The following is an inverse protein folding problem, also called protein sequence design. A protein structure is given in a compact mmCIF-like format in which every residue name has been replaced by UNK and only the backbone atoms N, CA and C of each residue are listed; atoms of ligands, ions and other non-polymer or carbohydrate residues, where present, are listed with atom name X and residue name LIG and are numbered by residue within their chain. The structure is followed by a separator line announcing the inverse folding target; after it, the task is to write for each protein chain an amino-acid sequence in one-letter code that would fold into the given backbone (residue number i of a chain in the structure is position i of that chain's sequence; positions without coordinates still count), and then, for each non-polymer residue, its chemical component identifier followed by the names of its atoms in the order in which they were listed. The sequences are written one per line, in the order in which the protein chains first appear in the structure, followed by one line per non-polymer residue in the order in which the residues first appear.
data_IF_609444806045
#
_entry.id   IF_609444806045
#
_cell.length_a   1.000
_cell.length_b   1.000
_cell.length_c   1.000
_cell.angle_alpha   90.00
_cell.angle_beta   90.00
_cell.angle_gamma   90.00
#
_symmetry.space_group_name_H-M   'P 1'
#
loop_
_entity.id
_entity.type
_entity.pdbx_description
1 polymer ?
#
# COMPACT_ATOMS: atom_id res chain seq x y z
N UNK A 1 27.49 -34.90 -5.47
CA UNK A 1 26.60 -35.54 -4.11
C UNK A 1 25.67 -35.33 -4.80
N UNK A 2 24.19 -35.91 -3.84
CA UNK A 2 22.76 -36.01 -4.03
C UNK A 2 22.48 -34.35 -3.77
N UNK A 3 21.47 -33.67 -4.35
CA UNK A 3 21.46 -32.85 -3.86
C UNK A 3 20.29 -33.02 -2.54
N UNK A 4 20.50 -32.09 -1.42
CA UNK A 4 19.37 -32.71 -0.51
C UNK A 4 18.16 -31.87 -0.50
N UNK A 5 17.11 -32.34 0.60
CA UNK A 5 15.89 -31.32 0.76
C UNK A 5 16.49 -30.10 1.07
N UNK A 6 17.22 -29.69 2.06
CA UNK A 6 17.42 -28.49 1.92
C UNK A 6 18.27 -27.49 1.12
N UNK A 7 18.90 -27.94 0.47
CA UNK A 7 19.44 -27.19 -0.86
C UNK A 7 18.77 -26.88 -1.96
N UNK A 8 17.59 -28.21 -2.20
CA UNK A 8 16.47 -28.04 -3.03
C UNK A 8 15.35 -26.93 -2.28
N UNK A 9 14.84 -26.97 -1.43
CA UNK A 9 13.71 -26.16 -0.97
C UNK A 9 14.90 -24.27 -1.11
N UNK A 10 16.41 -24.73 -1.05
CA UNK A 10 17.12 -23.23 -1.24
C UNK A 10 17.03 -22.78 -3.11
N UNK A 11 17.15 -23.59 -3.78
CA UNK A 11 16.83 -23.87 -5.37
C UNK A 11 15.32 -23.20 -5.42
N UNK A 12 14.46 -24.03 -5.07
CA UNK A 12 13.33 -24.17 -5.27
C UNK A 12 12.88 -22.17 -4.87
N UNK A 13 13.05 -22.20 -3.97
CA UNK A 13 12.65 -20.49 -3.30
C UNK A 13 13.30 -19.17 -3.93
N UNK A 14 14.88 -19.66 -4.77
CA UNK A 14 15.18 -18.81 -5.59
C UNK A 14 14.70 -18.69 -7.12
N UNK A 15 14.60 -19.65 -7.51
CA UNK A 15 13.79 -19.84 -8.60
C UNK A 15 12.10 -19.34 -8.56
N UNK A 16 11.61 -18.89 -7.63
CA UNK A 16 10.26 -19.08 -8.01
C UNK A 16 9.86 -18.00 -8.29
N UNK A 17 10.30 -16.73 -8.23
CA UNK A 17 10.43 -15.66 -8.61
C UNK A 17 10.54 -14.95 -9.84
N UNK A 18 11.90 -15.66 -10.14
CA UNK A 18 12.42 -14.85 -11.52
C UNK A 18 13.25 -16.39 -11.95
N UNK A 19 13.48 -16.61 -13.24
CA UNK A 19 14.19 -17.55 -13.93
C UNK A 19 15.87 -17.25 -13.90
N UNK A 20 16.87 -18.73 -13.48
CA UNK A 20 17.90 -18.03 -12.81
C UNK A 20 19.11 -18.84 -13.96
N UNK A 21 19.93 -19.11 -14.70
CA UNK A 21 20.78 -19.72 -15.75
C UNK A 21 21.14 -20.63 -14.06
N UNK A 22 22.18 -22.05 -15.05
CA UNK A 22 22.30 -23.11 -14.09
C UNK A 22 23.23 -22.59 -13.28
N UNK A 23 24.30 -21.98 -13.88
CA UNK A 23 25.52 -21.00 -13.52
C UNK A 23 25.63 -19.97 -12.11
N UNK A 24 24.32 -19.28 -12.36
CA UNK A 24 24.03 -18.21 -11.88
C UNK A 24 23.21 -18.80 -10.33
N UNK A 25 22.52 -20.16 -10.62
CA UNK A 25 21.98 -20.95 -9.64
C UNK A 25 23.20 -21.55 -8.73
N UNK A 26 24.50 -22.26 -9.39
CA UNK A 26 25.53 -22.75 -8.62
C UNK A 26 26.17 -21.95 -7.84
N UNK A 27 26.29 -20.48 -8.35
CA UNK A 27 26.64 -19.19 -7.30
C UNK A 27 26.01 -19.14 -6.36
N UNK A 28 24.82 -18.80 -6.05
CA UNK A 28 23.66 -18.50 -5.24
C UNK A 28 23.58 -19.95 -4.33
N UNK A 29 23.78 -20.85 -4.31
CA UNK A 29 23.71 -21.71 -3.51
C UNK A 29 24.57 -22.76 -2.76
N UNK A 30 25.72 -22.52 -3.82
CA UNK A 30 27.10 -23.02 -3.37
C UNK A 30 27.28 -24.32 -3.39
N UNK A 31 26.61 -24.64 -4.90
CA UNK A 31 26.60 -26.29 -5.61
C UNK A 31 27.27 -25.90 -6.86
N UNK A 32 27.93 -27.36 -7.40
CA UNK A 32 28.63 -27.15 -8.50
C UNK A 32 27.60 -26.89 -9.57
N UNK A 33 27.80 -26.34 -10.87
CA UNK A 33 27.42 -26.26 -12.15
C UNK A 33 26.71 -27.82 -12.57
N UNK A 34 27.59 -29.01 -12.37
CA UNK A 34 27.16 -30.38 -12.32
C UNK A 34 26.39 -30.87 -11.80
N UNK A 35 26.14 -30.40 -10.52
CA UNK A 35 25.23 -31.28 -9.31
C UNK A 35 23.73 -30.75 -9.76
N UNK A 36 23.70 -29.74 -10.40
CA UNK A 36 22.52 -29.09 -10.26
C UNK A 36 21.80 -29.08 -12.09
N UNK A 37 23.32 -29.29 -12.65
CA UNK A 37 22.49 -30.15 -14.22
C UNK A 37 22.05 -31.38 -14.23
N UNK A 38 22.93 -32.65 -13.14
CA UNK A 38 22.35 -33.47 -13.34
C UNK A 38 21.05 -33.49 -12.13
N UNK A 39 20.99 -32.95 -11.50
CA UNK A 39 19.78 -33.36 -10.35
C UNK A 39 18.83 -32.41 -11.47
N UNK A 40 18.79 -32.11 -12.13
CA UNK A 40 17.52 -31.73 -12.94
C UNK A 40 16.67 -32.52 -14.43
N UNK A 41 18.43 -33.50 -14.67
CA UNK A 41 17.95 -34.44 -15.29
C UNK A 41 16.77 -36.09 -14.66
N UNK A 42 16.87 -35.78 -13.38
CA UNK A 42 16.15 -36.56 -12.49
C UNK A 42 14.57 -36.51 -12.30
N UNK A 43 13.71 -37.10 -12.08
CA UNK A 43 12.19 -37.41 -12.14
C UNK A 43 12.12 -36.21 -10.96
N UNK A 44 12.57 -36.13 -9.47
CA UNK A 44 12.53 -34.73 -8.69
C UNK A 44 13.16 -33.31 -9.41
N UNK A 45 14.03 -33.57 -10.57
CA UNK A 45 14.37 -32.12 -10.63
C UNK A 45 13.14 -31.48 -12.05
N UNK A 46 13.37 -32.54 -12.69
CA UNK A 46 11.90 -32.10 -13.60
C UNK A 46 10.68 -31.96 -12.91
N UNK A 47 10.18 -32.76 -11.81
CA UNK A 47 9.12 -32.29 -11.25
C UNK A 47 8.47 -31.30 -10.49
N UNK A 48 10.04 -29.69 -10.22
CA UNK A 48 9.94 -29.36 -9.67
C UNK A 48 10.62 -28.18 -10.07
N UNK A 49 11.18 -28.47 -11.47
CA UNK A 49 11.83 -27.22 -12.40
C UNK A 49 11.41 -27.71 -13.81
N UNK A 50 11.38 -26.25 -14.55
CA UNK A 50 11.27 -26.18 -15.76
C UNK A 50 12.41 -25.63 -16.38
N UNK A 51 12.85 -26.04 -17.51
CA UNK A 51 14.32 -25.59 -18.01
C UNK A 51 13.85 -25.38 -19.13
N UNK A 52 14.71 -24.12 -19.48
CA UNK A 52 14.63 -23.68 -21.53
C UNK A 52 15.61 -23.04 -21.56
N UNK A 53 16.54 -23.36 -23.01
CA UNK A 53 17.79 -23.22 -23.74
C UNK A 53 17.33 -21.85 -24.86
N UNK A 54 18.08 -20.73 -24.12
CA UNK A 54 17.62 -19.26 -24.70
C UNK A 54 19.69 -18.81 -24.85
N UNK A 55 19.87 -18.38 -26.18
CA UNK A 55 21.31 -18.02 -26.97
C UNK A 55 22.16 -18.67 -26.32
N UNK A 56 22.17 -20.26 -25.84
CA UNK A 56 23.26 -21.19 -25.57
C UNK A 56 23.38 -21.70 -23.90
N UNK A 57 22.66 -20.45 -22.79
CA UNK A 57 22.48 -20.71 -21.77
C UNK A 57 21.59 -21.73 -21.50
N UNK A 58 21.10 -22.35 -20.36
CA UNK A 58 19.98 -23.42 -19.81
C UNK A 58 19.65 -22.35 -18.36
N UNK A 59 18.59 -21.88 -18.74
CA UNK A 59 17.44 -21.21 -17.58
C UNK A 59 16.59 -22.31 -16.85
N UNK A 60 16.30 -22.13 -15.72
CA UNK A 60 15.62 -22.76 -14.52
C UNK A 60 15.01 -21.95 -13.94
N UNK A 61 13.24 -22.68 -13.75
CA UNK A 61 12.47 -21.96 -13.15
C UNK A 61 11.63 -22.83 -12.15
N UNK A 62 11.48 -22.81 -10.95
CA UNK A 62 10.29 -23.64 -10.40
C UNK A 62 8.90 -23.84 -10.85
N UNK A 63 8.62 -25.18 -11.32
CA UNK A 63 7.43 -24.74 -11.72
C UNK A 63 6.62 -24.69 -10.80
N UNK A 64 5.52 -24.24 -11.29
CA UNK A 64 4.53 -23.07 -10.33
C UNK A 64 3.22 -24.21 -9.89
N UNK A 65 3.47 -25.01 -10.55
CA UNK A 65 2.37 -26.81 -9.91
C UNK A 65 2.26 -27.57 -9.42
N UNK A 66 3.95 -27.50 -8.96
CA UNK A 66 4.74 -28.48 -7.92
C UNK A 66 5.41 -27.90 -6.88
N UNK A 67 6.19 -26.69 -7.11
CA UNK A 67 6.84 -26.16 -6.09
C UNK A 67 6.27 -25.96 -4.70
N UNK A 68 5.04 -26.81 -4.50
CA UNK A 68 4.43 -26.48 -2.47
C UNK A 68 4.36 -28.38 -2.42
N UNK A 69 4.90 -29.09 -3.45
CA UNK A 69 4.63 -31.16 -2.63
C UNK A 69 5.98 -31.17 -2.24
N UNK A 70 7.02 -30.51 -1.42
CA UNK A 70 8.24 -30.88 -1.08
C UNK A 70 7.94 -31.01 0.54
N UNK A 71 7.44 -32.83 0.96
CA UNK A 71 6.75 -33.42 2.00
C UNK A 71 7.93 -34.25 2.73
N UNK A 72 7.99 -34.18 3.53
CA UNK A 72 8.91 -35.02 4.64
C UNK A 72 8.67 -34.53 6.29
N UNK A 73 7.20 -35.45 6.75
CA UNK A 73 6.95 -35.41 7.89
C UNK A 73 7.71 -35.03 9.18
N UNK A 74 6.65 -34.19 9.69
CA UNK A 74 6.57 -34.97 11.19
C UNK A 74 4.60 -34.83 11.06
N UNK A 75 4.00 -36.09 11.86
CA UNK A 75 2.56 -36.07 11.97
C UNK A 75 2.28 -35.40 12.80
N UNK A 76 2.20 -33.56 12.63
CA UNK A 76 1.14 -33.12 13.61
C UNK A 76 0.12 -33.72 14.45
N UNK A 77 0.09 -34.74 15.40
CA UNK A 77 -0.84 -34.66 16.40
C UNK A 77 -1.55 -33.22 15.82
N UNK A 78 -3.04 -33.15 15.40
CA UNK A 78 -3.96 -32.25 15.96
C UNK A 78 -3.74 -31.51 17.26
N UNK A 79 -2.75 -30.26 17.27
CA UNK A 79 -2.77 -29.74 18.47
C UNK A 79 -4.63 -28.98 18.70
N UNK A 80 -5.06 -29.77 19.63
CA UNK A 80 -6.38 -29.69 20.49
C UNK A 80 -5.91 -28.14 20.98
N UNK A 81 -5.91 -27.00 20.64
CA UNK A 81 -5.83 -25.86 21.01
C UNK A 81 -6.85 -25.32 22.40
N UNK A 82 -6.22 -25.10 23.99
CA UNK A 82 -7.33 -24.74 24.92
C UNK A 82 -8.28 -23.53 24.39
N UNK A 83 -9.57 -24.27 24.55
CA UNK A 83 -10.61 -23.60 24.28
C UNK A 83 -10.12 -21.98 24.86
N UNK A 84 -9.34 -20.84 23.79
CA UNK A 84 -10.07 -20.24 23.73
C UNK A 84 -11.43 -20.06 22.87
N UNK A 85 -12.35 -18.95 23.37
CA UNK A 85 -13.68 -18.60 22.76
C UNK A 85 -12.97 -18.73 21.30
N UNK A 86 -13.69 -19.81 20.25
CA UNK A 86 -13.85 -19.14 18.59
C UNK A 86 -14.22 -17.46 18.21
N UNK A 87 -13.33 -16.97 17.89
CA UNK A 87 -13.03 -15.62 16.67
C UNK A 87 -13.84 -16.55 15.46
N UNK A 88 -14.46 -17.50 15.48
CA UNK A 88 -14.76 -18.12 13.92
C UNK A 88 -16.25 -16.92 13.60
N UNK A 89 -16.91 -16.26 14.54
CA UNK A 89 -18.10 -15.83 14.13
C UNK A 89 -17.97 -14.69 12.66
N UNK A 90 -18.05 -15.61 11.16
CA UNK A 90 -18.25 -14.62 10.46
C UNK A 90 -18.91 -13.55 10.81
N UNK A 91 -19.15 -12.26 10.22
CA UNK A 91 -20.22 -11.25 10.45
C UNK A 91 -21.04 -11.21 9.45
N UNK A 92 -22.54 -11.42 9.53
CA UNK A 92 -23.39 -11.99 8.60
C UNK A 92 -24.01 -10.61 8.45
N UNK A 93 -24.11 -9.93 9.32
CA UNK A 93 -24.68 -8.49 9.52
C UNK A 93 -23.99 -7.54 8.51
N UNK A 94 -23.50 -7.40 7.44
CA UNK A 94 -22.83 -6.53 7.02
C UNK A 94 -23.76 -5.88 5.66
N UNK A 95 -23.85 -4.60 6.32
CA UNK A 95 -24.11 -3.92 5.12
C UNK A 95 -23.69 -3.16 3.82
N UNK A 96 -24.02 -3.34 2.46
CA UNK A 96 -23.62 -2.78 1.66
C UNK A 96 -23.22 -1.24 1.96
N UNK A 97 -24.49 -0.69 2.66
CA UNK A 97 -24.62 0.83 2.96
C UNK A 97 -23.36 1.39 3.72
N UNK A 98 -22.65 0.39 4.30
CA UNK A 98 -21.30 0.81 5.17
C UNK A 98 -19.65 1.05 4.38
N UNK A 99 -19.99 0.50 2.50
CA UNK A 99 -19.07 1.09 1.75
C UNK A 99 -19.05 2.18 0.85
N UNK A 100 -17.96 2.90 0.66
CA UNK A 100 -18.14 4.20 0.48
C UNK A 100 -18.69 4.23 -1.16
N UNK A 101 -19.38 4.84 -1.46
CA UNK A 101 -20.51 4.95 -3.00
C UNK A 101 -19.41 5.24 -3.82
N UNK A 102 -17.97 5.97 -3.69
CA UNK A 102 -17.11 6.15 -5.07
C UNK A 102 -15.84 5.60 -4.58
N UNK A 103 -15.74 4.40 -5.22
CA UNK A 103 -14.50 3.12 -5.07
C UNK A 103 -14.24 2.70 -6.11
N UNK A 104 -13.42 2.22 -6.76
CA UNK A 104 -12.51 1.72 -7.66
C UNK A 104 -12.94 0.09 -6.62
N UNK A 105 -13.30 -0.66 -8.36
CA UNK A 105 -13.56 -1.92 -8.72
C UNK A 105 -12.62 -2.82 -7.47
N UNK A 106 -11.54 -3.09 -7.40
CA UNK A 106 -10.77 -3.92 -6.58
C UNK A 106 -10.77 -3.49 -5.11
N UNK A 107 -10.83 -1.96 -4.73
CA UNK A 107 -10.72 -1.37 -3.64
C UNK A 107 -12.27 -2.01 -2.53
N UNK A 108 -13.24 -1.98 -3.51
CA UNK A 108 -14.46 -2.66 -3.29
C UNK A 108 -14.36 -3.55 -2.52
N UNK A 109 -13.81 -4.60 -3.90
CA UNK A 109 -14.04 -5.88 -3.31
C UNK A 109 -12.65 -6.37 -2.21
N UNK A 110 -11.70 -5.77 -1.93
CA UNK A 110 -10.75 -5.25 -0.22
C UNK A 110 -11.91 -4.90 0.90
N UNK A 111 -12.33 -4.14 0.24
CA UNK A 111 -13.15 -3.59 1.65
C UNK A 111 -14.38 -4.66 1.83
N UNK A 112 -14.91 -5.27 1.21
CA UNK A 112 -15.73 -6.56 1.21
C UNK A 112 -15.02 -7.53 1.73
N UNK A 113 -13.96 -7.77 1.77
CA UNK A 113 -12.83 -8.55 2.41
C UNK A 113 -12.57 -8.25 4.22
N UNK A 114 -11.85 -7.39 4.02
CA UNK A 114 -11.73 -6.52 5.79
C UNK A 114 -13.29 -6.69 6.58
N UNK A 115 -14.57 -6.66 5.72
CA UNK A 115 -15.23 -6.80 6.35
C UNK A 115 -16.05 -7.89 7.09
N UNK A 116 -15.54 -8.86 6.65
CA UNK A 116 -15.96 -10.38 7.09
C UNK A 116 -15.06 -11.30 8.68
N UNK A 117 -13.88 -10.27 8.67
CA UNK A 117 -13.30 -10.26 9.25
C UNK A 117 -12.49 -9.02 10.50
N UNK A 118 -12.13 -9.55 11.78
CA UNK A 118 -11.89 -8.03 13.15
C UNK A 118 -10.19 -8.73 13.32
N UNK A 119 -9.67 -8.93 12.19
CA UNK A 119 -8.27 -9.32 12.08
C UNK A 119 -7.45 -10.40 11.39
N UNK A 120 -6.57 -9.82 10.49
CA UNK A 120 -5.41 -11.07 9.40
C UNK A 120 -5.00 -12.25 11.10
N UNK A 121 -4.30 -11.71 11.79
CA UNK A 121 -4.00 -12.98 12.60
C UNK A 121 -3.29 -11.94 13.76
N UNK A 122 -2.36 -12.39 14.53
CA UNK A 122 -1.65 -11.79 15.83
C UNK A 122 -0.04 -12.29 15.51
N UNK A 123 0.46 -11.80 16.58
CA UNK A 123 2.06 -11.97 16.11
C UNK A 123 2.13 -12.92 17.95
N UNK A 124 3.00 -14.36 17.57
CA UNK A 124 3.02 -15.68 18.23
C UNK A 124 4.59 -15.55 18.65
N UNK A 125 4.75 -16.10 19.71
CA UNK A 125 6.35 -16.47 20.21
C UNK A 125 6.35 -17.72 18.98
N UNK A 126 7.63 -17.90 18.98
CA UNK A 126 7.92 -18.73 17.73
C UNK A 126 8.19 -20.07 19.20
N UNK A 127 8.15 -21.42 18.92
CA UNK A 127 8.23 -22.49 19.63
C UNK A 127 8.88 -23.37 18.91
N UNK A 128 10.04 -24.18 19.61
CA UNK A 128 10.50 -25.33 19.23
C UNK A 128 9.63 -26.70 19.15
N UNK A 129 10.16 -27.30 18.62
CA UNK A 129 9.53 -29.24 19.05
C UNK A 129 8.61 -29.25 19.86
N UNK A 130 9.54 -29.14 21.09
CA UNK A 130 8.79 -28.99 22.57
C UNK A 130 7.88 -28.59 23.21
N UNK A 131 8.01 -27.34 22.46
CA UNK A 131 7.08 -26.28 22.84
C UNK A 131 7.69 -24.87 23.43
N UNK A 132 8.43 -25.21 23.53
CA UNK A 132 9.76 -23.77 24.34
C UNK A 132 9.79 -23.13 23.38
N UNK A 133 10.00 -21.45 23.60
CA UNK A 133 9.68 -20.41 23.53
C UNK A 133 11.97 -20.19 22.19
N UNK A 134 11.74 -20.44 21.21
CA UNK A 134 13.07 -20.39 20.43
C UNK A 134 13.52 -18.51 20.80
N UNK A 135 14.93 -18.28 21.29
CA UNK A 135 15.25 -17.15 21.47
C UNK A 135 16.31 -16.51 20.83
N UNK A 136 15.95 -15.43 20.51
CA UNK A 136 17.21 -14.86 19.64
C UNK A 136 18.48 -14.51 20.79
N UNK A 137 19.78 -14.53 19.56
CA UNK A 137 20.84 -14.28 20.04
C UNK A 137 21.30 -13.62 21.37
N UNK A 138 20.13 -12.53 21.77
CA UNK A 138 19.88 -11.95 22.45
C UNK A 138 18.95 -11.88 23.84
N UNK A 139 18.80 -13.86 23.52
CA UNK A 139 18.18 -14.16 24.96
C UNK A 139 16.26 -13.93 25.15
N UNK A 140 15.54 -12.92 23.73
CA UNK A 140 14.20 -12.92 23.90
C UNK A 140 13.77 -13.78 22.91
N UNK A 141 12.39 -14.02 23.29
CA UNK A 141 11.57 -15.06 22.53
C UNK A 141 11.54 -14.20 21.03
N UNK A 142 11.99 -15.03 20.21
CA UNK A 142 11.71 -15.24 18.51
C UNK A 142 10.31 -14.96 18.83
N UNK A 143 9.70 -13.82 17.52
CA UNK A 143 8.02 -13.82 17.49
C UNK A 143 8.21 -13.24 15.51
N UNK A 144 6.88 -14.38 14.86
CA UNK A 144 6.27 -14.71 14.16
C UNK A 144 4.61 -13.68 14.16
N UNK A 145 4.47 -13.53 13.21
CA UNK A 145 3.27 -13.68 12.29
C UNK A 145 2.22 -14.76 11.94
N UNK A 146 1.23 -14.97 12.85
CA UNK A 146 0.37 -16.24 12.39
C UNK A 146 -0.96 -15.99 11.93
N UNK A 147 -1.44 -16.40 11.33
CA UNK A 147 -2.78 -15.79 10.89
C UNK A 147 -3.84 -16.82 11.65
N UNK A 148 -5.13 -16.29 12.19
CA UNK A 148 -6.11 -16.63 12.97
C UNK A 148 -6.94 -18.15 12.52
N UNK A 149 -6.74 -18.48 10.97
CA UNK A 149 -6.86 -19.45 10.24
C UNK A 149 -6.75 -19.45 8.94
N UNK A 150 -6.91 -20.63 7.92
CA UNK A 150 -6.31 -20.07 6.47
C UNK A 150 -7.34 -19.31 5.48
N UNK A 151 -9.03 -19.20 6.27
CA UNK A 151 -9.68 -18.15 6.04
C UNK A 151 -9.18 -16.61 5.99
N UNK A 152 -8.63 -15.94 6.69
CA UNK A 152 -8.07 -14.86 7.24
C UNK A 152 -6.59 -14.58 6.40
N UNK A 153 -6.06 -15.88 6.25
CA UNK A 153 -4.62 -15.92 5.05
C UNK A 153 -5.58 -15.19 3.57
N UNK A 154 -6.58 -16.16 3.95
CA UNK A 154 -7.19 -15.95 2.16
C UNK A 154 -7.53 -14.55 1.99
N UNK A 155 -8.46 -14.13 3.52
CA UNK A 155 -8.51 -12.49 3.18
C UNK A 155 -7.18 -11.98 3.17
N UNK A 156 -6.44 -12.12 3.76
CA UNK A 156 -5.18 -11.04 3.68
C UNK A 156 -4.64 -11.17 2.08
N UNK A 157 -4.04 -12.70 1.02
CA UNK A 157 -3.62 -12.39 0.26
C UNK A 157 -4.89 -12.25 -0.98
N UNK A 158 -6.12 -12.14 -0.50
CA UNK A 158 -6.97 -11.71 -1.99
C UNK A 158 -7.07 -10.02 -1.95
N UNK A 159 -6.80 -9.36 -0.27
CA UNK A 159 -6.37 -8.08 -0.52
C UNK A 159 -4.97 -7.26 -1.13
N UNK A 160 -4.16 -8.12 -0.80
CA UNK A 160 -3.23 -8.08 -1.53
C UNK A 160 -2.98 -8.32 -2.72
N UNK A 161 -3.59 -9.29 -3.61
CA UNK A 161 -3.69 -9.59 -5.05
C UNK A 161 -4.35 -8.31 -5.36
N UNK A 162 -5.80 -7.85 -5.08
CA UNK A 162 -6.62 -6.72 -4.94
C UNK A 162 -6.21 -5.23 -5.43
N UNK A 163 -4.71 -5.34 -4.56
CA UNK A 163 -3.74 -4.34 -4.74
C UNK A 163 -2.79 -4.19 -5.77
N UNK A 164 -2.05 -5.27 -6.16
CA UNK A 164 -1.15 -5.92 -7.01
C UNK A 164 -2.20 -5.25 -8.03
N UNK A 165 -3.14 -6.16 -8.69
CA UNK A 165 -3.79 -5.89 -9.92
C UNK A 165 -4.14 -4.14 -9.69
N UNK A 166 -4.88 -3.75 -8.96
CA UNK A 166 -4.63 -2.05 -8.73
C UNK A 166 -3.05 -1.10 -9.04
N UNK A 167 -2.29 -1.98 -8.66
CA UNK A 167 -1.20 -1.11 -9.15
C UNK A 167 -0.97 -1.20 -10.76
N UNK A 168 -0.48 -2.85 -11.44
CA UNK A 168 -0.60 -3.22 -12.68
C UNK A 168 -1.44 -2.12 -13.27
N UNK A 169 -2.65 -2.12 -13.10
CA UNK A 169 -3.42 -1.64 -14.07
C UNK A 169 -3.65 -0.10 -14.00
N UNK A 170 -2.92 0.85 -12.76
CA UNK A 170 -2.63 2.01 -12.79
C UNK A 170 -1.36 2.43 -13.43
N UNK A 171 -0.48 1.33 -13.42
CA UNK A 171 1.03 1.81 -13.80
C UNK A 171 0.89 2.02 -15.41
N UNK A 172 0.10 1.33 -16.36
CA UNK A 172 -0.54 1.21 -17.72
C UNK A 172 -1.39 2.04 -18.04
N UNK A 173 -2.03 3.48 -17.20
CA UNK A 173 -2.79 4.40 -17.28
C UNK A 173 -1.71 5.89 -17.65
N UNK A 174 -2.82 6.58 -17.97
CA UNK A 174 -1.79 7.98 -18.83
C UNK A 174 -2.92 9.29 -18.22
N UNK A 175 -2.87 10.15 -17.56
CA UNK A 175 -3.31 11.40 -17.94
C UNK A 175 -3.19 12.32 -19.10
N UNK A 176 -4.37 12.38 -20.14
CA UNK A 176 -4.33 13.05 -20.82
C UNK A 176 -4.92 14.51 -20.84
N UNK A 177 -3.91 15.66 -21.19
CA UNK A 177 -4.13 17.23 -21.36
C UNK A 177 -4.21 17.58 -22.53
N UNK A 178 -5.59 18.94 -22.62
CA UNK A 178 -5.05 19.41 -23.81
C UNK A 178 -4.76 20.64 -23.52
N UNK A 179 -4.36 21.55 -24.88
CA UNK A 179 -4.38 22.94 -24.92
C UNK A 179 -5.94 23.74 -24.32
N UNK A 180 -5.99 24.85 -23.64
CA UNK A 180 -7.22 25.41 -23.43
C UNK A 180 -7.10 26.55 -25.06
N UNK A 181 -8.56 26.41 -25.22
CA UNK A 181 -9.26 27.13 -26.33
C UNK A 181 -8.18 28.60 -26.72
N UNK A 182 -7.93 28.49 -28.00
CA UNK A 182 -6.87 29.58 -28.01
C UNK A 182 -5.45 29.72 -27.44
N UNK A 183 -4.96 28.27 -27.15
CA UNK A 183 -3.31 28.39 -26.67
C UNK A 183 -3.56 27.39 -28.29
N UNK A 184 -2.01 27.41 -29.26
CA UNK A 184 -1.62 26.55 -29.61
C UNK A 184 -0.68 25.49 -28.52
N UNK A 185 -0.51 24.43 -28.94
CA UNK A 185 -0.09 23.91 -28.67
C UNK A 185 -0.27 22.00 -28.81
N UNK A 186 0.37 21.05 -27.97
CA UNK A 186 0.52 19.91 -28.65
C UNK A 186 -0.43 19.06 -27.63
N UNK A 187 -1.21 18.03 -27.66
CA UNK A 187 -2.06 17.09 -26.47
C UNK A 187 -0.82 16.73 -25.37
N UNK A 188 -0.87 16.93 -24.12
CA UNK A 188 0.18 16.13 -23.19
C UNK A 188 -0.49 15.04 -22.14
N UNK A 189 0.68 13.79 -22.36
CA UNK A 189 0.35 12.54 -21.43
C UNK A 189 0.96 12.84 -20.19
N UNK A 190 0.92 12.02 -19.16
CA UNK A 190 1.47 12.02 -17.92
C UNK A 190 1.09 10.84 -17.22
N UNK A 191 2.25 10.12 -16.69
CA UNK A 191 1.59 8.75 -16.16
C UNK A 191 0.81 9.24 -15.18
N UNK A 192 -0.15 8.39 -14.54
CA UNK A 192 -1.13 8.61 -13.60
C UNK A 192 -0.11 7.78 -12.41
N UNK A 193 0.21 8.92 -11.87
CA UNK A 193 1.02 8.73 -10.67
C UNK A 193 0.49 8.91 -9.70
N UNK A 194 0.22 7.97 -8.16
CA UNK A 194 -0.40 8.05 -7.45
C UNK A 194 0.80 7.64 -5.98
N UNK A 195 0.55 8.19 -4.63
CA UNK A 195 1.59 7.58 -3.77
C UNK A 195 1.83 6.31 -3.68
N UNK A 196 1.56 5.27 -4.22
CA UNK A 196 1.63 3.87 -4.20
C UNK A 196 2.62 3.57 -5.41
N UNK A 197 2.77 3.95 -6.32
CA UNK A 197 3.76 3.64 -7.84
C UNK A 197 5.02 5.04 -7.87
N UNK A 198 4.69 5.91 -7.28
CA UNK A 198 5.77 7.11 -7.68
C UNK A 198 6.77 7.36 -6.66
N UNK A 199 7.56 6.73 -6.51
CA UNK A 199 8.79 7.16 -5.81
C UNK A 199 8.91 8.78 -5.84
N UNK A 200 8.97 9.72 -6.90
CA UNK A 200 8.83 11.28 -6.75
C UNK A 200 7.99 11.86 -5.47
N UNK A 201 6.73 11.37 -6.30
CA UNK A 201 5.75 11.64 -4.93
C UNK A 201 5.60 11.06 -3.71
N UNK A 202 6.45 10.07 -3.45
CA UNK A 202 6.83 9.22 -1.81
C UNK A 202 7.85 10.03 -1.24
N UNK A 203 8.41 10.59 -1.98
CA UNK A 203 9.80 11.37 -1.88
C UNK A 203 9.36 12.97 -1.42
N UNK A 204 8.19 13.88 -2.08
CA UNK A 204 7.56 15.16 -1.66
C UNK A 204 6.82 14.58 -0.39
N UNK A 205 6.26 13.66 -0.04
CA UNK A 205 5.22 13.21 0.64
C UNK A 205 6.47 12.97 2.38
N UNK A 206 7.68 12.39 2.26
CA UNK A 206 8.11 12.78 3.28
C UNK A 206 9.48 13.94 3.62
N UNK A 207 9.79 14.98 2.49
CA UNK A 207 10.13 15.84 2.64
C UNK A 207 9.24 17.20 3.07
N UNK A 208 7.73 17.09 2.91
CA UNK A 208 6.87 17.77 3.98
C UNK A 208 6.41 17.25 4.73
N UNK A 209 6.81 15.96 5.52
CA UNK A 209 6.61 15.63 6.28
C UNK A 209 7.96 16.08 7.77
N UNK A 210 8.85 16.39 7.19
CA UNK A 210 10.01 16.76 7.89
C UNK A 210 9.81 18.09 7.64
N UNK A 211 9.39 19.00 6.49
CA UNK A 211 9.17 20.38 7.14
C UNK A 211 8.36 20.80 8.14
N UNK A 212 7.41 19.88 8.24
CA UNK A 212 6.07 20.25 9.42
C UNK A 212 6.70 19.54 10.55
N UNK A 213 7.78 18.68 10.51
CA UNK A 213 8.30 18.55 12.19
C UNK A 213 9.00 19.30 12.40
N UNK A 214 9.81 20.26 11.50
CA UNK A 214 11.17 21.18 11.55
C UNK A 214 10.24 22.33 12.14
N UNK A 215 9.14 22.56 11.37
CA UNK A 215 8.52 23.97 11.99
C UNK A 215 7.21 23.69 13.35
N UNK A 216 7.42 22.51 13.59
CA UNK A 216 6.83 22.25 14.96
C UNK A 216 8.25 22.57 16.09
N UNK A 217 8.90 22.19 16.37
CA UNK A 217 10.44 22.45 16.68
C UNK A 217 11.31 23.85 16.57
N UNK A 218 10.60 24.65 15.88
CA UNK A 218 10.98 26.28 15.45
C UNK A 218 10.08 26.74 16.16
N UNK A 219 9.07 26.56 16.36
CA UNK A 219 7.63 27.11 17.55
C UNK A 219 7.32 26.63 18.70
N UNK A 220 8.17 25.33 18.96
CA UNK A 220 7.73 25.39 20.36
C UNK A 220 8.72 24.73 21.24
N UNK A 221 8.46 24.62 22.50
CA UNK A 221 9.56 24.71 22.95
C UNK A 221 9.79 22.94 24.08
N UNK A 222 8.42 22.36 23.82
CA UNK A 222 7.76 21.04 24.22
C UNK A 222 6.74 20.71 23.58
N UNK A 223 7.00 18.87 23.97
CA UNK A 223 5.41 18.34 22.74
C UNK A 223 5.22 16.29 23.71
N UNK A 224 4.51 16.01 23.29
CA UNK A 224 3.92 14.92 23.80
C UNK A 224 4.37 13.90 22.42
N UNK A 225 4.97 12.77 22.56
CA UNK A 225 4.58 12.07 21.56
C UNK A 225 3.59 10.73 22.22
N UNK A 226 2.78 10.08 21.36
CA UNK A 226 1.81 9.59 21.89
C UNK A 226 1.72 8.57 20.62
N UNK A 227 1.40 7.49 21.44
CA UNK A 227 0.93 5.93 20.60
C UNK A 227 -0.79 5.38 20.68
N UNK A 228 -1.72 5.39 19.68
CA UNK A 228 -2.78 5.19 20.12
C UNK A 228 -3.21 3.93 19.23
N UNK A 229 -3.76 3.06 19.62
CA UNK A 229 -3.62 1.62 19.38
C UNK A 229 -5.69 1.37 19.23
N UNK A 230 -5.97 0.23 19.10
CA UNK A 230 -7.37 -0.53 18.43
C UNK A 230 -7.26 -1.74 19.94
N UNK A 231 -8.54 -1.33 20.44
CA UNK A 231 -8.99 -2.80 21.17
C UNK A 231 -9.73 -3.66 20.10
N UNK A 232 -8.97 -4.86 20.09
CA UNK A 232 -9.73 -6.01 18.97
C UNK A 232 -11.40 -6.01 19.30
N UNK A 233 -11.36 -6.57 20.44
CA UNK A 233 -13.01 -6.56 21.09
C UNK A 233 -14.03 -5.27 21.13
N UNK A 234 -13.88 -4.18 20.78
CA UNK A 234 -14.45 -2.98 20.87
C UNK A 234 -15.08 -3.40 19.62
N UNK A 235 -14.79 -4.03 18.42
CA UNK A 235 -15.14 -4.24 17.25
C UNK A 235 -15.91 -4.87 16.26
N UNK A 236 -16.30 -4.94 15.45
CA UNK A 236 -17.04 -5.84 14.83
C UNK A 236 -16.03 -6.66 13.62
N UNK A 237 -15.59 -5.63 12.49
CA UNK A 237 -14.68 -5.91 11.66
C UNK A 237 -13.58 -4.75 11.99
N UNK A 238 -12.56 -5.13 10.86
CA UNK A 238 -11.54 -4.41 10.66
C UNK A 238 -12.33 -3.02 9.82
N UNK A 239 -12.60 -2.84 8.96
CA UNK A 239 -13.24 -1.63 8.50
C UNK A 239 -13.92 -0.67 9.89
N UNK A 240 -14.82 -1.08 10.28
CA UNK A 240 -15.25 -0.47 11.27
C UNK A 240 -14.41 0.12 12.56
N UNK A 241 -13.27 -1.00 12.89
CA UNK A 241 -12.34 -0.59 13.94
C UNK A 241 -11.29 0.65 12.98
N UNK A 242 -11.28 1.05 11.88
CA UNK A 242 -9.84 1.60 11.50
C UNK A 242 -10.72 2.95 10.71
N UNK A 243 -12.28 2.77 10.44
CA UNK A 243 -13.08 4.14 10.20
C UNK A 243 -13.37 5.10 11.55
N UNK A 244 -13.84 4.11 12.50
CA UNK A 244 -14.22 5.06 14.36
C UNK A 244 -12.35 5.60 14.65
N UNK A 245 -11.00 5.26 13.90
CA UNK A 245 -10.12 5.28 14.58
C UNK A 245 -10.18 6.79 14.46
N UNK A 246 -10.30 7.45 13.25
CA UNK A 246 -9.85 8.90 12.89
C UNK A 246 -11.01 9.88 13.69
N UNK A 247 -12.30 9.20 13.69
CA UNK A 247 -13.43 10.16 14.67
C UNK A 247 -13.48 10.16 15.59
N UNK A 248 -12.21 9.22 16.67
CA UNK A 248 -12.03 9.13 18.31
C UNK A 248 -10.81 9.83 18.41
N UNK A 249 -9.90 10.02 16.91
CA UNK A 249 -8.63 10.86 17.44
C UNK A 249 -9.33 12.49 17.21
N UNK A 250 -10.16 12.58 16.62
CA UNK A 250 -10.99 14.03 16.37
C UNK A 250 -11.48 14.54 17.52
N UNK A 251 -12.05 13.32 18.69
CA UNK A 251 -12.63 13.82 19.67
C UNK A 251 -11.63 13.74 20.98
N UNK A 252 -10.31 13.16 20.64
CA UNK A 252 -9.32 13.57 21.95
C UNK A 252 -9.04 14.57 21.27
N UNK A 253 -8.29 15.17 20.30
CA UNK A 253 -7.92 16.39 19.87
C UNK A 253 -8.57 17.80 20.16
N UNK A 254 -10.05 17.58 20.27
CA UNK A 254 -11.16 18.50 20.90
C UNK A 254 -11.17 18.45 22.20
N UNK A 255 -10.48 17.95 22.75
CA UNK A 255 -11.02 17.43 24.27
C UNK A 255 -9.59 18.37 24.78
N UNK A 256 -8.90 18.06 23.94
CA UNK A 256 -7.12 18.52 24.42
C UNK A 256 -7.39 20.22 24.77
N UNK A 257 -7.55 20.57 23.21
CA UNK A 257 -7.81 21.69 22.88
C UNK A 257 -9.03 22.75 23.63
N UNK A 258 -10.16 22.15 24.23
CA UNK A 258 -10.95 22.40 25.24
C UNK A 258 -10.43 22.57 26.70
N UNK A 259 -9.60 21.59 27.16
CA UNK A 259 -8.95 21.69 28.53
C UNK A 259 -7.87 22.07 28.57
N UNK A 260 -7.11 22.69 27.39
CA UNK A 260 -5.57 23.75 27.61
C UNK A 260 -6.20 25.05 27.53
N UNK A 261 -7.11 25.13 25.98
CA UNK A 261 -7.46 27.00 25.69
C UNK A 261 -6.36 26.87 24.87
N UNK A 262 -5.59 25.86 24.01
CA UNK A 262 -4.35 26.11 23.34
C UNK A 262 -4.64 25.49 21.91
N UNK A 263 -4.43 26.09 20.73
CA UNK A 263 -4.09 25.22 19.71
C UNK A 263 -3.08 24.27 20.29
N UNK A 264 -3.51 22.84 19.36
CA UNK A 264 -2.53 22.03 19.91
C UNK A 264 -2.27 21.53 17.98
N UNK A 265 -0.92 22.12 17.57
CA UNK A 265 -0.08 21.41 16.78
C UNK A 265 0.10 20.33 16.21
N UNK A 266 -0.09 19.19 15.26
CA UNK A 266 0.11 17.62 15.96
C UNK A 266 1.42 17.37 14.50
N UNK A 267 2.11 16.48 14.60
CA UNK A 267 2.19 15.61 13.20
C UNK A 267 2.14 14.05 13.87
N UNK A 268 1.05 13.38 13.31
CA UNK A 268 0.20 12.15 13.17
C UNK A 268 0.78 11.12 11.88
N UNK A 269 1.97 10.09 12.24
CA UNK A 269 1.88 8.85 11.25
C UNK A 269 0.93 7.86 11.20
N UNK A 270 0.71 7.15 10.67
CA UNK A 270 -0.15 6.02 10.42
C UNK A 270 0.68 4.66 10.57
N UNK A 271 0.13 4.10 11.47
CA UNK A 271 0.94 2.66 10.88
C UNK A 271 -0.11 1.22 10.79
N UNK A 272 -0.28 0.43 9.73
CA UNK A 272 -1.13 -0.20 10.08
C UNK A 272 -0.10 -1.66 10.25
N UNK A 273 -0.41 -1.98 11.45
CA UNK A 273 -0.24 -3.61 12.05
C UNK A 273 -0.21 -4.84 10.73
N UNK A 274 0.41 -5.81 10.95
CA UNK A 274 0.35 -7.12 9.85
C UNK A 274 -1.03 -7.48 10.26
N UNK A 275 -1.53 -7.39 11.17
CA UNK A 275 -3.26 -8.15 11.72
C UNK A 275 -4.60 -6.98 11.59
N UNK A 276 -3.61 -6.22 10.38
CA UNK A 276 -5.04 -5.21 9.37
C UNK A 276 -5.87 -4.04 10.35
N UNK A 277 -5.04 -3.62 11.71
CA UNK A 277 -5.57 -2.57 12.39
C UNK A 277 -4.39 -1.09 12.11
N UNK A 278 -5.11 0.23 12.26
CA UNK A 278 -4.12 0.93 12.58
C UNK A 278 -4.06 1.86 13.47
N UNK A 279 -2.04 2.04 14.58
CA UNK A 279 -1.86 2.55 14.79
C UNK A 279 -1.73 4.03 14.86
N UNK A 280 -2.08 5.03 15.50
CA UNK A 280 -1.37 6.14 15.75
C UNK A 280 -0.63 6.43 16.35
N UNK A 281 1.25 7.33 15.68
CA UNK A 281 2.02 7.94 16.11
C UNK A 281 2.32 9.08 15.96
N UNK A 282 2.14 9.86 17.12
CA UNK A 282 1.67 11.56 17.06
C UNK A 282 2.92 12.04 18.28
N UNK A 283 3.12 13.19 17.36
CA UNK A 283 3.69 14.21 18.23
C UNK A 283 2.85 15.41 18.18
N UNK A 284 2.35 15.61 19.29
CA UNK A 284 1.36 16.90 19.74
C UNK A 284 2.33 18.24 20.40
N UNK A 285 2.68 18.96 19.31
CA UNK A 285 3.54 20.15 19.95
C UNK A 285 2.95 21.33 21.11
N UNK A 286 3.49 22.12 21.92
CA UNK A 286 2.87 23.39 22.85
C UNK A 286 2.41 22.53 24.16
N UNK A 287 2.45 21.09 24.49
CA UNK A 287 1.93 20.63 25.73
C UNK A 287 2.54 18.93 25.92
N UNK A 288 2.56 18.92 27.39
CA UNK A 288 3.16 17.42 28.00
C UNK A 288 1.91 17.30 28.88
N UNK A 289 1.23 16.10 28.04
CA UNK A 289 0.53 14.86 28.90
C UNK A 289 0.76 14.31 29.88
N UNK A 290 0.38 13.72 30.90
CA UNK A 290 0.13 13.25 31.70
C UNK A 290 1.39 11.51 30.97
N UNK A 291 2.60 10.99 31.21
CA UNK A 291 3.30 10.37 30.74
C UNK A 291 3.09 8.73 31.55
N UNK A 292 2.74 8.02 30.31
CA UNK A 292 2.83 6.41 30.66
C UNK A 292 3.63 5.85 31.25
N UNK A 293 3.28 5.51 32.77
CA UNK A 293 3.79 4.51 33.75
C UNK A 293 4.38 3.39 33.57
N UNK A 294 5.73 2.85 33.55
CA UNK A 294 5.81 1.52 33.02
C UNK A 294 5.14 0.53 33.81
N UNK A 295 5.02 0.33 35.15
CA UNK A 295 4.58 -0.40 35.87
C UNK A 295 2.40 0.03 36.15
N UNK A 296 2.08 0.76 35.30
CA UNK A 296 0.45 0.88 34.82
C UNK A 296 0.16 1.49 33.65
N UNK A 297 0.44 0.99 32.31
CA UNK A 297 0.70 1.89 31.32
C UNK A 297 -0.95 2.27 30.85
N UNK A 298 -1.71 1.68 31.37
CA UNK A 298 -3.18 2.08 31.05
C UNK A 298 -3.65 2.56 32.11
N UNK A 299 -3.43 3.43 33.25
CA UNK A 299 -3.76 4.19 34.24
C UNK A 299 -3.33 5.92 33.68
N UNK A 300 -3.12 5.67 32.84
CA UNK A 300 -2.88 6.90 32.46
C UNK A 300 -4.34 8.04 31.65
N UNK A 301 -4.59 9.47 32.12
CA UNK A 301 -5.95 10.02 31.49
C UNK A 301 -6.66 9.91 30.56
N UNK A 302 -5.49 9.94 29.44
CA UNK A 302 -5.35 10.13 27.93
C UNK A 302 -6.09 8.16 27.50
N UNK A 303 -5.52 7.43 28.21
CA UNK A 303 -5.75 5.93 28.12
C UNK A 303 -7.52 5.52 28.53
N UNK A 304 -7.87 5.97 29.76
CA UNK A 304 -9.12 5.92 30.20
C UNK A 304 -10.24 6.91 29.06
N UNK A 305 -9.66 8.31 28.65
CA UNK A 305 -10.05 8.88 27.40
C UNK A 305 -10.71 8.04 26.13
N UNK A 306 -9.79 7.44 25.92
CA UNK A 306 -9.37 6.69 24.36
C UNK A 306 -10.15 5.45 24.39
N UNK A 307 -10.42 4.80 25.84
CA UNK A 307 -11.28 3.29 26.38
C UNK A 307 -12.62 3.96 26.50
N UNK A 308 -12.60 5.20 26.78
CA UNK A 308 -14.60 5.92 26.73
C UNK A 308 -14.90 5.85 25.43
N UNK A 309 -13.88 6.59 24.49
CA UNK A 309 -14.26 6.43 22.88
C UNK A 309 -14.60 5.55 22.48
N UNK A 310 -14.81 3.98 22.74
CA UNK A 310 -14.71 3.18 22.64
C UNK A 310 -13.35 2.85 20.74
N UNK A 311 -12.28 2.87 21.15
CA UNK A 311 -11.73 2.88 20.21
C UNK A 311 -10.21 1.63 20.91
N UNK A 312 -10.08 1.73 21.75
CA UNK A 312 -8.80 0.70 22.80
C UNK A 312 -7.88 1.52 23.48
N UNK A 313 -7.36 0.98 23.78
CA UNK A 313 -5.83 1.43 24.99
C UNK A 313 -4.95 1.81 24.26
N UNK A 314 -4.67 3.45 25.27
CA UNK A 314 -3.29 3.82 24.24
C UNK A 314 -2.32 3.16 24.88
N UNK A 315 -0.99 2.86 24.46
CA UNK A 315 -0.11 1.87 24.62
C UNK A 315 1.11 2.57 25.19
N UNK A 316 1.27 4.12 25.00
CA UNK A 316 2.19 4.79 25.24
C UNK A 316 2.32 6.16 25.17
N UNK A 317 2.41 6.95 25.62
CA UNK A 317 2.53 8.64 25.82
C UNK A 317 4.44 9.06 26.62
N UNK A 318 4.72 9.46 25.77
CA UNK A 318 6.30 10.48 26.30
C UNK A 318 6.68 11.75 25.62
N UNK A 319 7.11 12.45 27.12
CA UNK A 319 7.44 13.55 26.50
C UNK A 319 8.70 14.45 25.93
N UNK A 320 8.27 15.16 24.82
CA UNK A 320 9.69 15.82 24.50
C UNK A 320 9.89 16.96 25.09
N UNK A 321 11.16 17.01 24.86
CA UNK A 321 12.07 18.88 25.11
C UNK A 321 12.60 19.35 23.91
N UNK A 322 12.59 20.82 23.32
CA UNK A 322 13.14 21.11 22.60
C UNK A 322 14.52 21.61 23.34
N UNK A 323 15.69 21.33 22.75
CA UNK A 323 17.53 21.51 22.98
C UNK A 323 17.85 22.28 21.44
N UNK A 324 18.13 23.20 21.87
CA UNK A 324 19.00 23.97 20.66
C UNK A 324 17.70 23.75 19.46
N UNK A 325 16.96 23.63 19.42
CA UNK A 325 15.82 23.97 17.97
C UNK A 325 15.88 22.16 17.92
N UNK A 326 16.02 21.19 18.42
CA UNK A 326 15.71 19.68 18.06
C UNK A 326 15.01 19.37 19.06
N UNK A 327 14.09 18.26 18.97
CA UNK A 327 12.99 17.94 19.64
C UNK A 327 13.70 16.63 20.40
N UNK A 328 13.79 16.63 21.78
CA UNK A 328 14.43 15.20 22.20
C UNK A 328 13.79 14.44 23.35
N UNK A 329 13.81 13.45 23.00
CA UNK A 329 12.92 12.62 24.40
C UNK A 329 13.36 13.10 25.84
N UNK A 330 12.71 13.68 26.31
CA UNK A 330 12.85 14.30 28.18
C UNK A 330 13.24 12.91 28.87
N UNK A 331 12.11 12.25 29.59
CA UNK A 331 12.59 11.13 30.97
C UNK A 331 12.72 9.85 30.39
N UNK A 332 12.06 9.49 29.05
CA UNK A 332 11.62 7.85 28.46
C UNK A 332 11.43 8.23 27.26
N UNK A 333 12.19 6.98 26.90
CA UNK A 333 11.97 6.70 25.27
C UNK A 333 11.07 5.33 25.14
N UNK A 334 10.37 5.27 23.66
CA UNK A 334 9.88 3.80 23.66
C UNK A 334 11.08 2.99 23.60
N UNK A 335 10.53 1.35 24.16
CA UNK A 335 11.42 0.19 24.40
C UNK A 335 12.40 0.29 22.85
N UNK A 336 11.62 0.32 22.18
CA UNK A 336 12.25 -0.09 20.67
C UNK A 336 12.97 0.87 19.93
N UNK A 337 12.89 2.12 20.37
CA UNK A 337 13.83 3.28 19.98
C UNK A 337 15.16 2.91 20.23
N UNK A 338 15.91 3.33 19.06
CA UNK A 338 17.99 2.89 19.35
C UNK A 338 18.37 3.97 20.15
N UNK A 339 19.41 3.42 20.90
CA UNK A 339 19.83 4.56 21.77
C UNK A 339 20.70 5.99 20.94
N UNK A 340 20.15 7.21 21.71
CA UNK A 340 20.40 8.33 20.96
C UNK A 340 19.31 8.76 19.59
N UNK A 341 18.22 8.13 19.66
CA UNK A 341 17.66 8.24 18.24
C UNK A 341 16.20 9.33 18.54
N UNK A 342 16.79 10.28 17.49
CA UNK A 342 15.98 11.37 17.86
C UNK A 342 14.35 11.07 17.94
N UNK A 343 13.38 11.56 18.72
CA UNK A 343 11.75 11.26 18.14
C UNK A 343 11.05 11.47 16.55
N UNK A 344 11.77 12.55 16.12
CA UNK A 344 11.50 12.90 14.48
C UNK A 344 11.81 11.36 13.81
N UNK A 345 13.00 11.07 13.85
CA UNK A 345 13.74 9.99 12.81
C UNK A 345 12.90 8.63 13.27
N UNK A 346 12.74 8.29 14.97
CA UNK A 346 11.95 7.07 15.45
C UNK A 346 10.64 6.99 14.78
N UNK A 347 10.32 8.45 14.62
CA UNK A 347 8.46 8.09 13.77
C UNK A 347 8.61 8.48 12.58
N UNK A 348 9.43 8.86 12.09
CA UNK A 348 9.64 8.73 10.21
C UNK A 348 9.86 7.10 9.81
N UNK A 349 10.58 6.47 10.62
CA UNK A 349 10.47 4.76 10.49
C UNK A 349 9.34 3.96 9.88
N UNK A 350 8.31 4.70 10.90
CA UNK A 350 7.02 4.00 10.44
C UNK A 350 6.34 4.89 9.30
N UNK A 351 6.75 5.47 8.91
CA UNK A 351 6.14 6.39 7.46
C UNK A 351 7.02 5.90 6.56
N UNK A 352 8.58 5.40 6.31
CA UNK A 352 8.97 5.08 5.39
C UNK A 352 8.59 3.36 5.32
N UNK A 353 8.26 2.47 6.44
CA UNK A 353 7.96 1.41 6.44
C UNK A 353 6.39 1.46 5.96
N UNK A 354 5.58 2.04 5.93
CA UNK A 354 4.45 2.53 4.99
C UNK A 354 4.55 2.43 3.80
N UNK A 355 5.65 2.93 3.18
CA UNK A 355 6.01 3.14 1.90
C UNK A 355 6.52 2.52 1.21
N UNK A 356 7.67 1.41 1.25
CA UNK A 356 8.16 0.38 1.03
C UNK A 356 7.71 -0.47 1.22
N UNK A 357 7.07 -1.39 2.28
CA UNK A 357 6.25 -2.55 2.73
C UNK A 357 5.38 -2.72 1.45
N UNK A 358 4.75 -3.19 0.64
CA UNK A 358 3.66 -3.81 0.35
C UNK A 358 2.66 -4.27 1.19
N UNK A 359 2.95 -4.91 2.48
CA UNK A 359 2.10 -5.65 3.56
C UNK A 359 1.43 -4.10 3.79
N UNK A 360 2.31 -3.16 4.20
CA UNK A 360 1.77 -2.13 4.86
C UNK A 360 1.21 -1.38 3.92
N UNK A 361 1.25 -1.13 2.42
CA UNK A 361 0.63 0.07 1.44
C UNK A 361 -0.73 -0.29 1.09
N UNK A 362 -0.99 -2.08 1.38
CA UNK A 362 -2.61 -2.83 0.43
C UNK A 362 -3.54 -1.87 2.08
N UNK A 363 -3.30 -2.02 3.03
CA UNK A 363 -4.15 -1.35 3.98
C UNK A 363 -4.25 -0.12 3.53
N UNK A 364 -3.14 0.71 2.91
CA UNK A 364 -3.59 2.08 2.94
C UNK A 364 -4.17 2.59 2.13
N UNK A 365 -4.12 1.53 0.78
CA UNK A 365 -5.30 1.73 -0.09
C UNK A 365 -6.17 1.34 0.31
N UNK A 366 -7.07 0.33 0.98
CA UNK A 366 -8.34 0.07 1.36
C UNK A 366 -9.10 1.29 1.92
N UNK A 367 -8.17 1.67 3.03
CA UNK A 367 -8.82 2.54 3.95
C UNK A 367 -8.84 3.73 3.39
N UNK A 368 -8.07 3.92 1.98
CA UNK A 368 -7.40 5.10 1.39
C UNK A 368 -7.15 6.55 2.88
N UNK A 369 -5.90 6.04 3.14
CA UNK A 369 -5.37 6.57 4.31
C UNK A 369 -4.33 7.12 3.54
N UNK A 370 -3.79 8.52 4.45
CA UNK A 370 -2.86 9.24 4.05
C UNK A 370 -1.85 8.45 4.67
N UNK A 371 -0.57 8.23 4.43
CA UNK A 371 0.67 8.00 5.53
C UNK A 371 0.68 8.65 6.53
N UNK A 372 0.71 9.81 7.13
CA UNK A 372 1.01 11.24 7.59
C UNK A 372 0.01 12.09 7.32
N UNK A 373 -0.34 12.77 8.76
CA UNK A 373 -1.45 14.21 8.35
C UNK A 373 -0.72 15.00 9.71
N UNK A 374 -0.50 16.08 9.47
CA UNK A 374 -0.45 17.44 10.50
C UNK A 374 -1.43 18.77 10.34
N UNK A 375 -1.35 19.08 11.37
CA UNK A 375 -2.04 20.31 11.61
C UNK A 375 -1.65 22.00 10.79
N UNK A 376 -2.20 22.90 10.11
CA UNK A 376 -2.04 23.37 8.61
C UNK A 376 -0.84 24.24 9.58
N UNK A 377 -0.96 24.53 11.25
CA UNK A 377 -0.29 25.69 11.45
C UNK A 377 1.05 25.36 12.08
N UNK A 378 1.40 23.67 11.70
CA UNK A 378 3.13 23.68 11.42
C UNK A 378 3.28 24.12 9.81
N UNK A 379 2.08 23.86 8.87
CA UNK A 379 2.64 23.85 7.10
C UNK A 379 1.84 24.37 6.40
N UNK A 380 1.54 25.73 6.19
CA UNK A 380 0.27 25.87 5.72
C UNK A 380 0.87 25.39 3.85
N UNK A 381 0.19 24.69 3.38
CA UNK A 381 0.09 24.49 1.87
C UNK A 381 -0.01 25.78 1.41
N UNK A 382 1.25 26.69 0.72
CA UNK A 382 0.45 28.10 -0.06
C UNK A 382 -0.33 27.71 -1.08
N UNK A 383 -1.44 28.59 -0.91
CA UNK A 383 -2.49 28.83 -2.06
C UNK A 383 -2.15 28.41 -3.34
N UNK A 384 -1.57 27.37 -4.21
CA UNK A 384 -1.15 28.06 -5.57
C UNK A 384 -1.94 28.94 -6.25
N UNK A 385 -1.72 29.97 -6.34
CA UNK A 385 -2.12 30.73 -7.31
C UNK A 385 -1.97 30.29 -8.93
N UNK A 386 -3.55 30.20 -9.03
CA UNK A 386 -3.90 29.08 -10.21
C UNK A 386 -3.64 30.58 -11.19
N UNK A 387 -2.54 30.41 -12.04
CA UNK A 387 -2.06 31.12 -13.26
C UNK A 387 -3.15 30.62 -14.37
N UNK A 388 -3.43 31.21 -15.09
CA UNK A 388 -4.22 31.00 -16.48
C UNK A 388 -4.06 29.65 -16.88
N UNK A 389 -5.01 28.79 -16.72
CA UNK A 389 -5.39 27.20 -17.30
C UNK A 389 -4.88 27.44 -18.68
N UNK A 390 -3.28 26.73 -18.51
CA UNK A 390 -2.90 26.77 -20.51
C UNK A 390 -3.25 25.27 -20.84
N UNK A 391 -3.44 24.52 -20.05
CA UNK A 391 -4.11 22.77 -20.32
C UNK A 391 -5.22 22.49 -19.41
N UNK A 392 -6.16 22.04 -20.31
CA UNK A 392 -7.50 21.09 -19.47
C UNK A 392 -6.81 19.35 -19.47
N UNK A 393 -7.76 18.94 -18.11
CA UNK A 393 -7.35 17.43 -17.91
C UNK A 393 -8.97 17.28 -18.89
N UNK A 394 -8.61 15.92 -19.95
CA UNK A 394 -9.56 15.63 -21.07
C UNK A 394 -10.21 14.01 -20.56
N UNK A 395 -9.23 13.49 -20.21
CA UNK A 395 -9.46 11.62 -19.60
C UNK A 395 -8.16 11.41 -19.19
N UNK A 396 -8.73 9.57 -19.21
CA UNK A 396 -7.34 9.02 -18.83
C UNK A 396 -7.38 8.28 -19.59
N UNK A 397 -6.50 7.94 -20.12
CA UNK A 397 -5.65 6.49 -21.28
C UNK A 397 -5.32 5.41 -20.48
N UNK A 398 -6.24 3.96 -20.98
CA UNK A 398 -5.63 2.89 -20.28
C UNK A 398 -5.43 2.24 -21.71
N UNK A 399 -3.76 2.09 -21.28
CA UNK A 399 -3.07 1.65 -22.78
C UNK A 399 -3.63 0.12 -22.65
N UNK A 400 -3.36 -0.75 -21.73
CA UNK A 400 -3.58 -2.15 -21.37
C UNK A 400 -5.10 -2.61 -21.89
N UNK A 401 -6.03 -1.58 -21.64
CA UNK A 401 -7.40 -1.95 -22.29
C UNK A 401 -7.77 -1.56 -23.64
N UNK A 402 -6.91 -0.68 -24.28
CA UNK A 402 -7.34 0.05 -25.51
C UNK A 402 -8.10 0.80 -25.27
N UNK A 403 -8.22 1.75 -24.09
CA UNK A 403 -9.33 2.77 -23.87
C UNK A 403 -9.39 3.87 -23.28
N UNK A 404 -10.37 4.70 -23.46
CA UNK A 404 -10.67 6.28 -23.30
C UNK A 404 -11.60 6.69 -22.30
N UNK A 405 -11.32 7.19 -21.00
CA UNK A 405 -11.69 7.50 -20.09
C UNK A 405 -12.09 8.58 -19.97
N UNK A 406 -13.30 9.03 -20.66
CA UNK A 406 -13.39 10.88 -20.81
C UNK A 406 -14.26 11.92 -19.56
N UNK A 407 -13.74 12.44 -19.49
CA UNK A 407 -14.09 13.30 -18.55
C UNK A 407 -15.53 13.76 -18.66
N UNK A 408 -16.77 13.88 -18.45
CA UNK A 408 -17.55 14.45 -18.02
C UNK A 408 -17.76 15.69 -18.51
N UNK A 409 -18.37 16.03 -19.09
CA UNK A 409 -18.87 17.51 -19.35
C UNK A 409 -17.27 18.51 -20.10
N UNK A 410 -16.63 17.56 -21.00
CA UNK A 410 -15.63 18.56 -21.84
C UNK A 410 -15.57 18.28 -22.86
N UNK A 411 -16.21 19.57 -23.60
CA UNK A 411 -16.22 19.44 -25.25
C UNK A 411 -14.85 19.12 -25.77
N UNK A 412 -14.78 18.55 -27.14
CA UNK A 412 -13.57 19.18 -27.85
C UNK A 412 -12.92 17.56 -28.46
N UNK A 413 -13.35 16.39 -28.38
CA UNK A 413 -12.63 15.27 -29.16
C UNK A 413 -13.58 14.29 -29.97
N UNK A 414 -13.67 14.90 -30.65
CA UNK A 414 -14.00 13.97 -32.12
C UNK A 414 -12.84 13.11 -32.48
N UNK A 415 -11.79 13.95 -32.36
CA UNK A 415 -10.86 13.23 -33.27
C UNK A 415 -9.63 12.06 -32.74
N UNK A 416 -9.40 11.78 -31.43
CA UNK A 416 -9.11 10.60 -31.00
C UNK A 416 -9.58 9.00 -30.97
N UNK A 417 -10.91 8.91 -31.47
CA UNK A 417 -11.52 7.08 -31.41
C UNK A 417 -10.50 6.55 -32.51
N UNK A 418 -9.99 7.23 -33.18
CA UNK A 418 -9.28 7.20 -34.85
C UNK A 418 -8.09 6.28 -34.59
N UNK A 419 -7.24 6.81 -33.20
CA UNK A 419 -5.79 6.57 -33.16
C UNK A 419 -5.74 5.14 -32.18
N UNK A 420 -6.44 4.77 -31.35
CA UNK A 420 -6.45 3.56 -30.89
C UNK A 420 -7.12 1.91 -31.40
N UNK A 421 -7.30 2.16 -32.67
CA UNK A 421 -7.80 1.01 -33.59
C UNK A 421 -8.68 0.42 -33.01
N UNK A 422 -10.08 0.76 -33.03
CA UNK A 422 -11.80 0.30 -33.18
C UNK A 422 -11.71 -1.35 -33.49
N UNK A 423 -12.03 -2.00 -33.40
CA UNK A 423 -11.89 -3.74 -34.10
C UNK A 423 -12.93 -3.18 -35.17
N UNK A 424 -12.48 -3.11 -36.41
CA UNK A 424 -13.55 -2.72 -37.54
C UNK A 424 -14.56 -3.92 -37.26
N UNK A 425 -15.93 -2.78 -37.33
CA UNK A 425 -17.08 -3.15 -37.82
C UNK A 425 -17.34 -2.18 -38.74
N UNK A 426 -17.77 -2.67 -39.95
CA UNK A 426 -17.74 -2.37 -41.04
C UNK A 426 -19.64 -1.65 -40.73
N UNK A 427 -19.51 -0.43 -41.25
CA UNK A 427 -20.64 0.31 -41.11
C UNK A 427 -21.57 -0.24 -41.43
N UNK A 428 -22.77 0.04 -41.56
CA UNK A 428 -24.45 0.44 -42.28
C UNK A 428 -24.37 0.81 -43.32
N UNK A 429 -24.90 -0.10 -44.65
CA UNK A 429 -24.46 0.77 -45.91
C UNK A 429 -25.66 2.08 -45.65
N UNK A 430 -24.81 3.32 -45.92
CA UNK A 430 -25.59 4.61 -46.32
C UNK A 430 -26.17 4.55 -47.07
N UNK A 431 -27.63 4.92 -47.33
CA UNK A 431 -28.46 5.32 -48.38
C UNK A 431 -27.48 6.49 -49.33
N UNK A 432 -27.17 6.12 -50.72
CA UNK A 432 -26.77 7.18 -51.69
C UNK A 432 -27.17 8.42 -51.42
N UNK A 433 -26.58 9.46 -51.37
CA UNK A 433 -27.19 10.97 -51.28
C UNK A 433 -26.43 11.54 -52.21
N UNK A 434 -27.42 12.09 -53.00
CA UNK A 434 -27.45 13.00 -54.35
C UNK A 434 -26.87 13.79 -54.12
N UNK A 435 -25.62 14.15 -55.03
CA UNK A 435 -24.94 15.03 -55.63
C UNK A 435 -25.00 16.11 -55.50
N UNK A 436 -24.30 17.54 -54.56
CA UNK A 436 -24.88 19.15 -55.12
C UNK A 436 -24.15 19.57 -56.28
N UNK A 437 -25.27 19.86 -57.13
CA UNK A 437 -25.08 20.49 -58.25
C UNK A 437 -24.68 22.12 -58.03
N UNK A 438 -23.01 22.37 -58.26
CA UNK A 438 -22.29 23.87 -58.08
C UNK A 438 -21.07 23.61 -58.75
N UNK A 439 -21.12 24.71 -59.70
CA UNK A 439 -20.11 24.82 -60.54
C UNK A 439 -18.99 24.52 -59.98
N UNK A 440 -18.70 25.55 -59.26
CA UNK A 440 -17.67 25.85 -58.04
C UNK A 440 -16.98 24.47 -57.67
N UNK A 441 -18.10 23.59 -57.46
CA UNK A 441 -17.67 22.13 -56.63
C UNK A 441 -17.08 21.21 -57.07
N UNK A 442 -17.13 20.76 -58.68
CA UNK A 442 -17.00 20.78 -59.72
C UNK A 442 -15.38 20.66 -59.98
N UNK A 443 -15.08 21.68 -59.98
CA UNK A 443 -13.67 22.03 -61.02
C UNK A 443 -12.50 21.94 -59.31
N UNK A 444 -13.05 22.26 -58.03
CA UNK A 444 -12.25 22.06 -57.04
C UNK A 444 -11.67 20.01 -56.48
N UNK A 445 -12.93 19.38 -57.26
CA UNK A 445 -12.81 17.97 -57.02
C UNK A 445 -11.74 17.18 -58.22
N UNK A 446 -12.01 17.91 -58.99
CA UNK A 446 -11.33 17.83 -60.51
C UNK A 446 -9.78 17.97 -60.63
N UNK A 447 -9.24 19.35 -60.10
CA UNK A 447 -7.92 19.58 -59.73
C UNK A 447 -7.39 18.68 -58.57
N UNK A 448 -7.87 18.54 -58.18
CA UNK A 448 -7.80 17.12 -56.22
C UNK A 448 -7.23 16.09 -56.53
N UNK A 449 -8.22 14.93 -57.72
CA UNK A 449 -7.63 14.22 -58.19
C UNK A 449 -6.47 14.23 -59.16
N UNK A 450 -5.97 14.72 -59.79
CA UNK A 450 -4.79 15.44 -60.61
C UNK A 450 -3.67 15.56 -59.84
N UNK A 451 -3.90 15.57 -58.73
CA UNK A 451 -2.48 16.01 -57.52
C UNK A 451 -2.02 14.35 -56.88
N UNK A 452 -2.92 13.74 -56.87
CA UNK A 452 -2.29 12.45 -56.19
C UNK A 452 -1.78 11.25 -56.78
N UNK A 453 -1.75 11.37 -57.89
CA UNK A 453 -0.68 10.48 -59.22
C UNK A 453 0.85 10.56 -58.95
N UNK A 454 1.55 11.96 -58.31
CA UNK A 454 3.30 11.77 -58.45
C UNK A 454 3.81 12.45 -56.90
N UNK A 455 3.36 11.07 -56.00
CA UNK A 455 4.96 11.48 -55.21
C UNK A 455 4.80 10.43 -54.73
#
# INVERSE_FOLDING_TARGET
MAINEIKLLDMVRLCIDQPYTVQQLANLTNLSYMEIYNFLQTGKGKFYFKSEKVDGLKFIRADPSNHYLIKGKAKLKLYQKPQQQPYSKVNETTKASDLPGKCGFERKQALFKVMKINGFGQTVEKQDENGNPILSEKGKPLREFAFFSDYHEQQYEGCLELFQNYITRIDQMELCFEPTEGLFGDTMVKPYATRFNSVPKQITLRENYEKAWKNGELLFQNASFVTLTTDPKGFRHLLHANKHFQKNWNKLITYLRKKTGKELPYVCVREFQKNGRVHFHICIFGIHLPQTKENAPYNNPISKLWKRYGQGQITDVKNLVNKDGVMQWDRSRPKDCKKDEPPMKYLKKYLIKAQYDETAQFQYWIYNARYYTYSQALLRTPKRRRGPKRYQYVGTIDREAGKFYRRHGTPGLIKHETALGTPYTPPPEQPKEELPTGFMTALYYELRQNQEVKL
#
